data_IF_124473006620
#
_entry.id   IF_124473006620
#
_cell.length_a   1.000
_cell.length_b   1.000
_cell.length_c   1.000
_cell.angle_alpha   90.00
_cell.angle_beta   90.00
_cell.angle_gamma   90.00
#
_symmetry.space_group_name_H-M   'P 1'
#
loop_
_entity.id
_entity.type
_entity.pdbx_description
1 polymer ?
#
# COMPACT_ATOMS: atom_id res chain seq x y z
N UNK A 1 -31.99 40.25 7.53
CA UNK A 1 -32.41 39.15 7.67
C UNK A 1 -31.84 38.49 6.48
N UNK A 2 -32.42 38.62 5.43
CA UNK A 2 -32.32 38.46 3.92
C UNK A 2 -30.91 38.46 3.43
N UNK A 3 -30.16 39.04 4.22
CA UNK A 3 -28.43 39.91 3.62
C UNK A 3 -27.67 38.56 5.23
N UNK A 4 -27.82 38.26 6.10
CA UNK A 4 -27.57 37.16 7.03
C UNK A 4 -27.51 35.79 6.32
N UNK A 5 -28.86 35.56 5.68
CA UNK A 5 -29.25 34.33 5.04
C UNK A 5 -28.03 34.21 3.86
N UNK A 6 -27.78 35.13 2.89
CA UNK A 6 -27.02 35.16 1.47
C UNK A 6 -25.81 35.18 2.27
N UNK A 7 -24.96 35.85 2.99
CA UNK A 7 -23.87 35.80 3.71
C UNK A 7 -23.35 34.41 4.42
N UNK A 8 -24.18 33.49 5.09
CA UNK A 8 -24.02 32.17 5.41
C UNK A 8 -24.05 31.38 4.29
N UNK A 9 -25.31 31.76 3.73
CA UNK A 9 -24.90 30.76 2.34
C UNK A 9 -23.52 31.07 0.95
N UNK A 10 -23.05 32.37 1.01
CA UNK A 10 -21.55 32.29 0.54
C UNK A 10 -20.73 31.57 0.95
N UNK A 11 -20.76 31.82 2.54
CA UNK A 11 -19.83 31.36 3.27
C UNK A 11 -19.84 29.86 3.08
N UNK A 12 -20.82 29.02 3.38
CA UNK A 12 -20.75 27.59 2.62
C UNK A 12 -20.21 27.52 1.30
N UNK A 13 -20.59 28.07 0.46
CA UNK A 13 -19.60 27.70 -1.03
C UNK A 13 -18.73 28.00 -0.87
N UNK A 14 -18.58 29.21 -0.49
CA UNK A 14 -16.93 29.18 -0.17
C UNK A 14 -16.03 28.32 -0.04
N UNK A 15 -16.85 27.32 1.51
CA UNK A 15 -15.82 26.27 2.02
C UNK A 15 -16.33 24.91 1.05
N UNK A 16 -17.05 24.66 0.81
CA UNK A 16 -17.33 23.56 -0.42
C UNK A 16 -16.22 24.13 -1.67
N UNK A 17 -15.92 25.16 -1.96
CA UNK A 17 -15.54 25.35 -3.60
C UNK A 17 -13.38 25.38 -3.19
N UNK A 18 -13.36 25.54 -1.55
CA UNK A 18 -11.67 25.34 -1.45
C UNK A 18 -11.61 23.47 -0.83
N UNK A 19 -12.78 22.94 -0.76
CA UNK A 19 -12.72 21.54 -0.67
C UNK A 19 -12.63 20.91 -2.11
N UNK A 20 -13.45 21.44 -3.16
CA UNK A 20 -13.66 21.15 -4.21
C UNK A 20 -11.73 21.60 -5.00
N UNK A 21 -11.37 22.61 -4.56
CA UNK A 21 -10.22 23.39 -5.26
C UNK A 21 -8.81 22.11 -4.49
N UNK A 22 -8.84 22.00 -3.44
CA UNK A 22 -7.92 21.03 -2.74
C UNK A 22 -7.93 19.51 -3.68
N UNK A 23 -9.68 19.22 -3.35
CA UNK A 23 -9.51 17.62 -4.41
C UNK A 23 -8.97 17.85 -5.92
N UNK A 24 -9.25 19.14 -6.41
CA UNK A 24 -8.70 18.83 -7.77
C UNK A 24 -6.81 19.55 -7.48
N UNK A 25 -6.65 19.83 -6.93
CA UNK A 25 -4.99 19.76 -6.55
C UNK A 25 -4.77 18.29 -6.94
N UNK A 26 -5.10 17.21 -5.69
CA UNK A 26 -4.70 16.07 -5.47
C UNK A 26 -5.13 14.97 -6.58
N UNK A 27 -5.98 15.67 -7.45
CA UNK A 27 -6.54 15.03 -9.01
C UNK A 27 -5.18 15.19 -9.61
N UNK A 28 -4.70 16.54 -9.96
CA UNK A 28 -4.04 17.00 -10.88
C UNK A 28 -2.67 16.69 -10.91
N UNK A 29 -1.91 16.61 -9.60
CA UNK A 29 -0.90 15.82 -9.36
C UNK A 29 -0.86 14.83 -9.69
N UNK A 30 -2.00 13.27 -9.55
CA UNK A 30 -2.02 12.16 -9.83
C UNK A 30 -2.38 12.08 -11.37
N UNK A 31 -2.84 12.81 -11.74
CA UNK A 31 -3.19 13.25 -13.24
C UNK A 31 -1.86 13.22 -14.16
N UNK A 32 -0.69 13.64 -13.37
CA UNK A 32 0.69 13.93 -13.52
C UNK A 32 1.59 12.65 -14.06
N UNK A 33 0.76 11.49 -13.13
CA UNK A 33 1.23 9.86 -13.49
C UNK A 33 2.08 9.75 -12.46
N UNK A 34 2.45 10.65 -11.33
CA UNK A 34 3.58 10.41 -11.28
C UNK A 34 3.56 10.45 -9.18
N UNK A 35 2.15 11.19 -8.46
CA UNK A 35 2.06 11.06 -7.32
C UNK A 35 1.37 9.54 -6.91
N UNK A 36 1.48 9.49 -5.66
CA UNK A 36 0.58 8.45 -5.05
C UNK A 36 1.65 7.51 -3.98
N UNK A 37 1.16 6.38 -3.88
CA UNK A 37 1.52 6.07 -2.48
C UNK A 37 2.47 4.36 -3.45
N UNK A 38 3.31 4.45 -2.86
CA UNK A 38 4.36 2.80 -2.62
C UNK A 38 3.94 2.23 -1.68
N UNK A 39 3.65 0.90 -1.82
CA UNK A 39 2.99 0.14 -0.86
C UNK A 39 4.19 -1.39 -0.52
N UNK A 40 4.31 -2.07 0.10
CA UNK A 40 5.35 -2.78 0.85
C UNK A 40 4.17 -3.61 1.28
N UNK A 41 3.88 -4.96 1.13
CA UNK A 41 2.98 -5.77 1.42
C UNK A 41 3.98 -7.44 1.79
N UNK A 42 3.11 -7.92 2.03
CA UNK A 42 3.27 -9.49 2.35
C UNK A 42 2.41 -10.21 2.45
N UNK A 43 2.43 -11.89 2.01
CA UNK A 43 1.26 -12.63 2.69
C UNK A 43 1.99 -14.13 3.07
N UNK A 44 1.62 -14.11 4.23
CA UNK A 44 3.03 -15.14 4.79
C UNK A 44 2.48 -16.46 4.82
N UNK A 45 0.92 -16.90 4.35
CA UNK A 45 0.33 -17.90 4.08
C UNK A 45 0.31 -18.34 3.15
N UNK A 46 0.33 -17.48 1.77
CA UNK A 46 0.92 -17.30 0.37
C UNK A 46 2.04 -17.75 0.32
N UNK A 47 2.97 -16.74 0.59
CA UNK A 47 4.21 -16.82 -0.41
C UNK A 47 5.46 -17.05 0.73
N UNK A 48 5.29 -17.21 2.18
CA UNK A 48 6.49 -16.90 3.32
C UNK A 48 6.52 -15.59 3.85
N UNK A 49 7.43 -16.06 4.46
CA UNK A 49 8.07 -14.83 5.02
C UNK A 49 9.36 -13.82 4.73
N UNK A 50 9.49 -14.23 3.40
CA UNK A 50 10.95 -13.68 2.94
C UNK A 50 9.98 -13.30 1.01
N UNK A 51 9.04 -13.46 1.29
CA UNK A 51 8.48 -12.79 -0.54
C UNK A 51 7.78 -11.24 -0.22
N UNK A 52 7.86 -10.28 -0.90
CA UNK A 52 7.17 -8.88 -0.83
C UNK A 52 6.99 -8.23 -2.21
N UNK A 53 5.80 -7.97 -2.09
CA UNK A 53 5.23 -7.11 -3.11
C UNK A 53 6.03 -5.61 -2.99
N UNK A 54 6.20 -5.08 -3.91
CA UNK A 54 6.45 -3.59 -3.79
C UNK A 54 5.92 -3.05 -5.20
N UNK A 55 4.85 -2.22 -4.45
CA UNK A 55 3.53 -1.47 -6.20
C UNK A 55 3.37 -0.37 -5.71
N UNK A 56 2.72 0.50 -6.46
CA UNK A 56 2.05 1.53 -6.35
C UNK A 56 0.86 1.94 -6.41
N UNK A 57 0.16 2.68 -6.36
CA UNK A 57 -1.43 3.14 -6.52
C UNK A 57 -1.68 4.57 -6.28
N UNK A 58 -2.55 5.15 -7.16
CA UNK A 58 -2.81 6.13 -6.85
C UNK A 58 -3.91 6.52 -6.82
N UNK A 59 -4.74 5.43 -5.86
CA UNK A 59 -5.93 5.88 -5.28
C UNK A 59 -5.39 6.22 -3.74
N UNK A 60 -6.55 7.08 -3.45
CA UNK A 60 -6.40 8.24 -2.33
C UNK A 60 -6.39 7.16 -1.31
N UNK A 61 -6.71 6.48 -0.98
CA UNK A 61 -6.82 5.42 -0.19
C UNK A 61 -6.02 3.93 -0.31
N UNK A 62 -4.73 3.80 -0.44
CA UNK A 62 -3.55 2.85 -0.67
C UNK A 62 -4.17 1.27 -0.31
N UNK A 63 -4.86 1.87 0.88
CA UNK A 63 -5.40 -0.06 1.35
C UNK A 63 -6.80 -0.67 0.66
N UNK A 64 -7.48 0.06 0.03
CA UNK A 64 -8.58 -1.02 -0.62
C UNK A 64 -7.58 -1.23 -2.00
N UNK A 65 -6.46 -0.79 -2.19
CA UNK A 65 -5.70 -1.57 -3.35
C UNK A 65 -5.38 -2.89 -2.85
N UNK A 66 -4.40 -2.72 -1.70
CA UNK A 66 -4.25 -3.48 -1.39
C UNK A 66 -5.39 -4.91 -0.73
N UNK A 67 -6.53 -4.42 -0.09
CA UNK A 67 -7.33 -5.52 -0.32
C UNK A 67 -8.38 -5.98 -1.66
N UNK A 68 -8.11 -5.11 -2.73
CA UNK A 68 -8.55 -5.83 -4.11
C UNK A 68 -7.45 -7.00 -4.10
N UNK A 69 -6.50 -6.96 -4.51
CA UNK A 69 -4.68 -8.03 -4.37
C UNK A 69 -4.84 -9.12 -3.23
N UNK A 70 -5.83 -9.01 -2.01
CA UNK A 70 -6.28 -9.82 -1.04
C UNK A 70 -7.23 -11.12 -1.40
N UNK A 71 -7.95 -10.12 -2.22
CA UNK A 71 -9.35 -10.79 -2.77
C UNK A 71 -9.33 -11.50 -4.25
N UNK A 72 -8.17 -11.47 -4.68
CA UNK A 72 -8.10 -12.04 -6.00
C UNK A 72 -7.17 -13.33 -6.13
N UNK A 73 -7.04 -14.32 -6.56
CA UNK A 73 -5.98 -15.17 -6.66
C UNK A 73 -5.19 -15.64 -5.53
N UNK A 74 -5.27 -14.99 -4.51
CA UNK A 74 -4.55 -15.59 -3.60
C UNK A 74 -5.40 -15.96 -1.83
N UNK A 75 -5.25 -17.11 -1.12
CA UNK A 75 -5.89 -17.84 -0.26
C UNK A 75 -6.07 -17.00 1.15
N UNK A 76 -4.79 -16.06 1.61
CA UNK A 76 -5.13 -14.90 2.26
C UNK A 76 -5.05 -13.51 2.37
N UNK A 77 -5.61 -12.54 2.96
CA UNK A 77 -5.29 -11.05 2.60
C UNK A 77 -3.83 -10.59 3.16
N UNK A 78 -3.13 -9.66 2.30
CA UNK A 78 -2.29 -9.35 2.64
C UNK A 78 -2.31 -8.21 3.84
N UNK A 79 -0.92 -8.50 4.25
CA UNK A 79 -0.32 -7.36 5.48
C UNK A 79 0.17 -6.52 4.86
N UNK A 80 -0.04 -5.54 5.60
CA UNK A 80 1.00 -4.21 4.93
C UNK A 80 1.84 -3.63 5.99
N UNK A 81 3.15 -3.53 5.45
CA UNK A 81 4.61 -3.25 6.16
C UNK A 81 4.39 -1.79 5.86
N UNK A 82 4.41 -0.80 4.71
CA UNK A 82 4.59 0.43 5.03
C UNK A 82 3.61 0.81 3.27
N UNK A 83 3.13 2.09 3.43
CA UNK A 83 2.76 3.24 2.46
C UNK A 83 3.82 4.46 2.57
N UNK A 84 4.70 4.71 1.45
CA UNK A 84 4.77 5.79 1.22
C UNK A 84 4.58 6.75 0.40
N UNK A 85 3.95 7.84 0.44
CA UNK A 85 3.75 9.37 -0.20
C UNK A 85 4.28 9.65 -0.67
N UNK A 86 4.40 9.34 -2.07
CA UNK A 86 5.99 10.32 -3.01
C UNK A 86 4.92 11.38 -3.96
N UNK A 87 5.29 12.56 -4.25
CA UNK A 87 5.36 13.62 -5.24
C UNK A 87 5.42 12.38 -6.36
N UNK A 88 6.49 11.84 -6.52
CA UNK A 88 7.33 10.83 -7.53
C UNK A 88 6.81 9.60 -7.14
N UNK A 89 5.68 8.92 -6.38
CA UNK A 89 5.78 7.66 -6.62
C UNK A 89 6.01 6.51 -7.63
N UNK A 90 6.09 7.15 -8.97
CA UNK A 90 7.08 6.02 -9.88
C UNK A 90 8.49 6.18 -9.90
N UNK A 91 8.52 7.31 -9.63
CA UNK A 91 10.02 6.88 -9.98
C UNK A 91 10.38 6.10 -8.56
N UNK A 92 9.83 6.75 -7.35
CA UNK A 92 10.32 5.47 -6.16
C UNK A 92 9.81 4.65 -6.27
N UNK A 93 8.90 3.89 -6.83
CA UNK A 93 8.77 2.64 -7.29
C UNK A 93 9.90 2.28 -7.99
N UNK A 94 10.00 2.43 -9.07
CA UNK A 94 11.60 2.37 -9.68
C UNK A 94 12.66 1.94 -9.41
N UNK A 95 12.93 2.82 -8.28
CA UNK A 95 14.27 3.08 -7.58
C UNK A 95 14.44 2.13 -6.81
N UNK A 96 13.40 1.55 -6.49
CA UNK A 96 13.07 0.46 -5.29
C UNK A 96 13.30 -1.17 -6.49
N UNK A 97 12.64 -0.88 -7.03
CA UNK A 97 12.78 -1.95 -8.06
C UNK A 97 13.79 -2.37 -9.01
N UNK A 98 14.66 -1.42 -9.01
CA UNK A 98 16.26 -1.61 -9.30
C UNK A 98 17.38 -1.45 -8.41
N UNK A 99 17.11 -1.19 -7.11
CA UNK A 99 17.84 -1.73 -6.27
C UNK A 99 17.66 -3.86 -5.82
N UNK A 100 16.15 -3.52 -5.88
CA UNK A 100 15.68 -5.42 -5.77
C UNK A 100 15.51 -6.27 -7.08
N UNK A 101 16.30 -5.62 -7.78
CA UNK A 101 16.31 -6.54 -9.31
C UNK A 101 16.89 -7.80 -9.05
N UNK A 102 18.17 -8.00 -8.60
CA UNK A 102 18.32 -9.20 -8.73
C UNK A 102 18.17 -10.24 -7.70
N UNK A 103 16.85 -9.56 -6.54
CA UNK A 103 15.94 -10.61 -5.83
C UNK A 103 14.69 -10.79 -6.17
N UNK A 104 14.24 -10.45 -7.57
CA UNK A 104 12.78 -10.55 -8.07
C UNK A 104 12.71 -11.68 -7.76
N UNK A 105 11.37 -12.27 -7.56
CA UNK A 105 11.03 -13.99 -7.75
C UNK A 105 10.61 -14.31 -9.26
N UNK A 106 9.94 -13.53 -9.44
CA UNK A 106 9.70 -13.57 -11.59
C UNK A 106 10.78 -12.97 -12.45
N UNK A 107 12.18 -13.31 -12.65
CA UNK A 107 12.62 -12.64 -13.37
C UNK A 107 12.38 -12.40 -15.03
N UNK A 108 11.54 -13.22 -15.69
CA UNK A 108 11.29 -13.12 -16.67
C UNK A 108 10.03 -12.06 -16.99
N UNK A 109 8.99 -11.73 -16.17
CA UNK A 109 7.90 -11.38 -16.04
C UNK A 109 8.00 -9.87 -14.99
N UNK A 110 8.05 -8.95 -15.18
CA UNK A 110 8.48 -7.53 -14.33
C UNK A 110 7.84 -7.43 -14.06
N UNK A 111 6.18 -7.47 -14.62
CA UNK A 111 5.14 -7.00 -14.05
C UNK A 111 4.99 -7.86 -12.96
N UNK A 112 5.43 -8.85 -12.55
CA UNK A 112 5.63 -9.74 -10.86
C UNK A 112 5.92 -9.03 -10.34
N UNK A 113 6.08 -7.83 -9.66
CA UNK A 113 6.54 -7.32 -8.31
C UNK A 113 6.73 -7.23 -7.30
N UNK A 114 6.99 -9.13 -7.15
CA UNK A 114 7.72 -9.75 -6.07
C UNK A 114 9.27 -9.61 -5.82
N UNK A 115 9.47 -9.70 -4.43
CA UNK A 115 11.07 -10.02 -3.83
C UNK A 115 11.30 -10.95 -2.77
N UNK A 116 12.57 -11.60 -3.40
CA UNK A 116 13.02 -12.30 -2.03
C UNK A 116 13.65 -11.25 -1.28
N UNK A 117 13.53 -11.51 -0.35
CA UNK A 117 14.28 -10.16 0.99
C UNK A 117 13.87 -10.64 2.03
N UNK A 118 14.90 -10.34 3.27
CA UNK A 118 14.67 -10.18 4.35
C UNK A 118 13.40 -8.96 4.84
N UNK A 119 12.20 -9.07 5.92
CA UNK A 119 11.90 -7.94 6.55
C UNK A 119 13.05 -6.80 6.90
N UNK A 120 14.01 -7.53 7.32
CA UNK A 120 15.17 -6.38 8.31
C UNK A 120 15.94 -5.74 6.85
N UNK A 121 15.86 -6.52 5.94
CA UNK A 121 16.86 -5.80 4.50
C UNK A 121 15.98 -4.59 4.17
N UNK A 122 14.80 -4.93 3.76
CA UNK A 122 13.40 -4.08 3.24
C UNK A 122 13.58 -2.91 4.05
N UNK A 123 13.43 -2.61 5.35
CA UNK A 123 13.21 -2.13 6.41
C UNK A 123 14.44 -0.73 6.31
N UNK A 124 15.67 -1.50 6.63
CA UNK A 124 17.14 -0.91 5.88
C UNK A 124 16.90 0.22 4.82
N UNK A 125 16.55 -0.37 3.35
CA UNK A 125 16.36 -0.09 2.20
C UNK A 125 15.33 0.97 2.80
N UNK A 126 14.31 1.20 2.83
CA UNK A 126 13.42 2.18 3.13
C UNK A 126 13.45 3.14 4.25
N UNK A 127 14.47 3.19 4.68
CA UNK A 127 14.80 3.95 5.86
C UNK A 127 16.18 4.84 5.38
N UNK A 128 16.79 3.97 4.48
CA UNK A 128 17.67 4.93 3.84
C UNK A 128 16.87 5.59 2.48
N UNK A 129 15.93 5.31 1.87
CA UNK A 129 15.37 5.93 0.86
C UNK A 129 14.40 7.38 1.04
N UNK A 130 13.91 7.11 2.33
CA UNK A 130 12.56 7.73 2.86
C UNK A 130 12.71 7.66 4.49
N UNK A 131 13.51 8.11 5.35
CA UNK A 131 13.71 8.03 6.47
C UNK A 131 12.22 8.40 7.66
N UNK A 132 11.72 9.11 6.45
CA UNK A 132 10.31 9.91 7.54
C UNK A 132 9.13 8.55 7.34
N UNK A 133 9.47 7.43 6.36
CA UNK A 133 8.35 6.31 6.01
C UNK A 133 8.17 6.07 7.47
N UNK A 134 6.98 5.56 7.64
CA UNK A 134 6.44 4.37 8.94
C UNK A 134 6.86 2.38 8.15
N UNK A 135 7.34 2.04 8.64
CA UNK A 135 7.75 1.03 8.53
C UNK A 135 7.28 -0.47 9.64
N UNK A 136 6.20 -1.20 9.38
CA UNK A 136 5.63 -2.19 10.82
C UNK A 136 6.21 -3.89 9.73
N UNK A 137 7.13 -4.27 11.06
CA UNK A 137 7.61 -5.44 10.77
C UNK A 137 6.68 -7.01 10.54
N UNK A 138 5.19 -6.59 11.84
CA UNK A 138 4.79 -7.69 12.28
C UNK A 138 4.17 -8.23 10.49
N UNK A 139 4.26 -9.51 10.64
CA UNK A 139 3.01 -10.28 9.90
C UNK A 139 2.13 -10.47 10.81
N UNK A 140 0.86 -10.05 10.92
CA UNK A 140 -0.02 -10.76 11.28
C UNK A 140 -0.54 -11.42 11.36
N UNK A 141 -0.83 -11.93 9.55
CA UNK A 141 -1.43 -13.21 8.90
C UNK A 141 -2.31 -13.83 9.71
N UNK A 142 -3.27 -13.24 10.19
CA UNK A 142 -4.72 -13.69 10.94
C UNK A 142 -5.12 -14.44 10.75
N UNK A 143 -5.86 -14.65 9.10
CA UNK A 143 -6.70 -16.18 8.50
C UNK A 143 -5.56 -17.13 8.93
N UNK A 144 -4.51 -17.15 8.49
CA UNK A 144 -3.32 -17.86 8.07
C UNK A 144 -3.01 -18.67 9.09
N UNK A 145 -2.93 -18.02 10.52
CA UNK A 145 -2.62 -18.29 12.06
C UNK A 145 -4.05 -18.80 12.30
N UNK A 146 -5.27 -18.40 12.15
CA UNK A 146 -5.97 -18.73 12.90
C UNK A 146 -6.43 -20.76 11.97
N UNK A 147 -6.04 -20.50 10.44
CA UNK A 147 -6.16 -21.87 9.92
C UNK A 147 -5.44 -22.85 10.21
N UNK A 148 -3.87 -22.53 10.82
CA UNK A 148 -3.33 -23.68 10.95
C UNK A 148 -3.53 -24.22 12.75
N UNK A 149 -4.37 -23.18 13.29
CA UNK A 149 -4.85 -23.44 14.98
C UNK A 149 -6.19 -24.49 14.94
N UNK A 150 -7.07 -23.87 13.47
CA UNK A 150 -7.86 -25.51 13.44
C UNK A 150 -7.61 -26.52 12.82
N UNK A 151 -6.25 -26.91 11.82
CA UNK A 151 -5.84 -27.55 11.55
C UNK A 151 -5.05 -28.61 12.60
N UNK A 152 -4.63 -27.94 13.58
CA UNK A 152 -4.14 -28.52 14.84
C UNK A 152 -5.15 -29.14 15.83
N UNK A 153 -6.62 -28.40 16.10
CA UNK A 153 -7.42 -28.87 16.91
C UNK A 153 -8.17 -30.21 16.24
N UNK A 154 -8.27 -30.38 14.95
CA UNK A 154 -8.62 -31.28 13.94
C UNK A 154 -7.66 -32.34 13.95
N UNK A 155 -6.76 -32.30 14.21
CA UNK A 155 -5.61 -33.60 14.79
C UNK A 155 -5.60 -33.87 16.07
N UNK A 156 -5.93 -32.76 16.79
CA UNK A 156 -6.36 -33.36 18.39
C UNK A 156 -7.47 -34.45 18.55
N UNK A 157 -8.70 -34.16 17.62
CA UNK A 157 -9.64 -35.28 18.15
C UNK A 157 -9.88 -36.45 16.88
N UNK A 158 -8.78 -36.34 16.54
CA UNK A 158 -8.48 -38.19 15.06
C UNK A 158 -7.66 -38.72 16.48
#
# INVERSE_FOLDING_TARGET
EMLEKLKARLQELQEQLDGVEHKKEDIVKRQNGKAGYVYIISNLGSFGDKTFKVGMTRRLNPQDRVDELGDASVPFVFDVHSFIFSDDAVGLEQKLHDILNDKRTNKINLRKEFFNVSIDELEALVQEIEPTAEFNKTMVAEQYRQTLSINEEDKILI
#
